data_IF_046685292241
#
_entry.id   IF_046685292241
#
_cell.length_a   1.000
_cell.length_b   1.000
_cell.length_c   1.000
_cell.angle_alpha   90.00
_cell.angle_beta   90.00
_cell.angle_gamma   90.00
#
_symmetry.space_group_name_H-M   'P 1'
#
loop_
_entity.id
_entity.type
_entity.pdbx_description
1 polymer ?
#
# COMPACT_ATOMS: atom_id res chain seq x y z
N UNK A 1 -11.40 -34.42 -0.60
CA UNK A 1 -11.02 -35.94 -0.15
C UNK A 1 -9.77 -36.32 -0.55
N UNK A 2 -8.64 -36.01 0.43
CA UNK A 2 -7.61 -37.40 0.40
C UNK A 2 -6.69 -36.55 1.41
N UNK A 3 -6.63 -37.11 2.77
CA UNK A 3 -6.20 -36.48 3.70
C UNK A 3 -4.73 -37.40 3.38
N UNK A 4 -3.56 -36.52 4.15
CA UNK A 4 -2.60 -37.32 4.68
C UNK A 4 -1.93 -35.77 5.70
N UNK A 5 -1.94 -36.68 7.19
CA UNK A 5 -1.56 -36.86 8.29
C UNK A 5 -0.43 -37.27 8.48
N UNK A 6 0.58 -36.48 8.75
CA UNK A 6 1.77 -36.83 9.38
C UNK A 6 2.20 -35.93 10.20
N UNK A 7 2.33 -36.55 12.18
CA UNK A 7 2.55 -36.18 13.08
C UNK A 7 4.08 -36.77 12.98
N UNK A 8 4.93 -35.57 13.21
CA UNK A 8 6.03 -36.02 14.20
C UNK A 8 6.67 -35.02 15.67
N UNK A 9 6.47 -35.98 16.61
CA UNK A 9 6.80 -35.64 17.75
C UNK A 9 8.34 -35.63 17.95
N UNK A 10 8.91 -34.37 18.96
CA UNK A 10 9.92 -34.87 19.62
C UNK A 10 9.61 -33.47 20.75
N UNK A 11 9.69 -34.72 21.27
CA UNK A 11 9.60 -34.85 23.50
C UNK A 11 11.19 -34.26 23.68
N UNK A 12 11.41 -33.11 24.32
CA UNK A 12 12.20 -32.84 25.42
C UNK A 12 11.98 -32.67 26.73
N UNK A 13 11.96 -33.41 27.21
CA UNK A 13 11.92 -33.25 28.53
C UNK A 13 13.49 -33.45 29.58
N UNK A 14 14.08 -32.42 29.76
CA UNK A 14 14.85 -32.57 31.00
C UNK A 14 14.75 -31.74 32.23
N UNK A 15 14.64 -32.37 32.86
CA UNK A 15 14.12 -31.67 34.58
C UNK A 15 15.55 -31.51 35.11
N UNK A 16 16.05 -29.80 35.82
CA UNK A 16 16.82 -29.32 36.61
C UNK A 16 16.28 -28.78 37.58
N UNK A 17 16.37 -29.59 38.75
CA UNK A 17 15.87 -29.16 39.90
C UNK A 17 17.06 -28.18 40.62
N UNK A 18 16.61 -27.09 40.68
CA UNK A 18 18.05 -26.00 41.75
C UNK A 18 17.14 -25.41 43.00
N UNK A 19 17.46 -25.31 43.81
CA UNK A 19 16.54 -24.78 44.97
C UNK A 19 16.12 -23.27 45.07
N UNK A 20 15.05 -22.43 45.61
CA UNK A 20 14.54 -21.63 46.18
C UNK A 20 15.67 -20.89 46.79
N UNK A 21 15.99 -19.41 45.95
CA UNK A 21 16.58 -18.01 46.72
C UNK A 21 15.41 -17.15 45.95
N UNK A 22 14.85 -16.99 46.74
CA UNK A 22 13.68 -15.31 46.75
C UNK A 22 13.95 -14.38 46.28
N UNK A 23 14.13 -14.24 45.05
CA UNK A 23 14.35 -12.62 44.79
C UNK A 23 12.98 -11.71 44.49
N UNK A 24 12.41 -10.07 44.51
CA UNK A 24 11.54 -9.60 44.55
C UNK A 24 11.10 -9.76 42.98
N UNK A 25 9.90 -10.05 43.09
CA UNK A 25 9.38 -10.37 41.74
C UNK A 25 9.07 -9.14 40.86
N UNK A 26 10.37 -8.77 39.57
CA UNK A 26 9.98 -7.68 39.14
C UNK A 26 8.81 -8.28 38.17
N UNK A 27 7.35 -7.38 38.14
CA UNK A 27 6.58 -7.85 37.37
C UNK A 27 6.69 -7.41 36.01
N UNK A 28 6.86 -8.26 34.70
CA UNK A 28 7.50 -8.71 33.62
C UNK A 28 6.44 -7.86 33.06
N UNK A 29 6.65 -6.40 32.65
CA UNK A 29 6.38 -5.71 31.87
C UNK A 29 5.95 -6.71 30.60
N UNK A 30 4.86 -6.06 30.24
CA UNK A 30 3.73 -7.04 29.05
C UNK A 30 4.90 -6.73 27.07
N UNK A 31 5.42 -7.91 27.30
CA UNK A 31 6.34 -8.22 25.96
C UNK A 31 5.83 -7.60 24.83
N UNK A 32 5.46 -6.39 24.45
CA UNK A 32 4.87 -5.83 23.05
C UNK A 32 5.28 -6.22 21.68
N UNK A 33 4.38 -7.29 21.43
CA UNK A 33 4.70 -8.17 20.85
C UNK A 33 4.32 -7.59 19.22
N UNK A 34 5.75 -6.62 18.73
CA UNK A 34 5.35 -5.91 17.16
C UNK A 34 5.07 -6.63 16.42
N UNK A 35 3.54 -7.43 16.16
CA UNK A 35 3.27 -8.44 15.40
C UNK A 35 4.06 -8.43 13.96
N UNK A 36 5.25 -9.04 13.70
CA UNK A 36 5.70 -8.84 11.73
C UNK A 36 3.89 -9.48 10.75
N UNK A 37 3.92 -8.13 10.02
CA UNK A 37 3.35 -8.52 8.94
C UNK A 37 3.19 -9.67 8.24
N UNK A 38 1.98 -10.08 8.64
CA UNK A 38 1.13 -11.64 8.17
C UNK A 38 2.00 -11.85 6.36
N UNK A 39 2.63 -12.95 6.00
CA UNK A 39 3.52 -13.09 4.80
C UNK A 39 2.39 -12.46 3.48
N UNK A 40 0.97 -12.87 3.73
CA UNK A 40 0.29 -12.69 2.83
C UNK A 40 -0.40 -11.35 2.44
N UNK A 41 0.09 -10.17 3.40
CA UNK A 41 -0.27 -8.79 3.46
C UNK A 41 0.81 -8.07 1.95
N UNK A 42 1.75 -8.54 2.24
CA UNK A 42 2.96 -8.42 1.62
C UNK A 42 2.93 -8.78 0.04
N UNK A 43 2.20 -9.87 -0.21
CA UNK A 43 1.80 -10.81 -1.17
C UNK A 43 1.00 -9.56 -2.38
N UNK A 44 -0.43 -9.29 -1.36
CA UNK A 44 -1.38 -8.31 -1.85
C UNK A 44 -1.11 -6.92 -1.73
N UNK A 45 0.03 -6.54 -1.42
CA UNK A 45 0.53 -5.03 -1.25
C UNK A 45 1.46 -4.64 -2.99
N UNK A 46 2.08 -6.15 -2.85
CA UNK A 46 2.96 -6.12 -4.38
C UNK A 46 1.69 -6.33 -5.60
N UNK A 47 0.88 -7.16 -5.66
CA UNK A 47 -0.15 -7.04 -6.88
C UNK A 47 -0.97 -5.55 -6.65
N UNK A 48 -1.20 -5.02 -5.47
CA UNK A 48 -1.91 -3.62 -5.74
C UNK A 48 -0.62 -2.77 -6.49
N UNK A 49 0.53 -2.46 -5.98
CA UNK A 49 1.65 -2.23 -6.57
C UNK A 49 1.59 -2.46 -8.38
N UNK A 50 1.39 -3.16 -8.54
CA UNK A 50 1.47 -3.75 -10.40
C UNK A 50 0.69 -3.30 -10.58
N UNK A 51 -1.13 -3.29 -10.26
CA UNK A 51 -2.21 -2.57 -10.66
C UNK A 51 -1.80 -1.49 -10.91
N UNK A 52 -1.47 -0.59 -10.06
CA UNK A 52 -0.85 0.95 -9.78
C UNK A 52 -0.42 1.58 -11.38
N UNK A 53 0.87 0.80 -10.82
CA UNK A 53 2.26 1.08 -12.02
C UNK A 53 1.35 0.83 -13.18
N UNK A 54 0.60 -0.21 -13.46
CA UNK A 54 -0.04 -0.55 -15.03
C UNK A 54 -0.88 0.40 -15.54
N UNK A 55 -2.05 1.34 -14.51
CA UNK A 55 -2.90 2.19 -14.59
C UNK A 55 -2.14 3.92 -14.63
N UNK A 56 -0.86 3.62 -13.82
CA UNK A 56 0.37 4.90 -14.13
C UNK A 56 0.54 5.09 -15.45
N UNK A 57 1.71 3.91 -16.06
CA UNK A 57 2.33 3.70 -17.33
C UNK A 57 0.57 4.25 -18.69
N UNK A 58 -0.38 3.64 -18.25
CA UNK A 58 -1.43 4.10 -19.53
C UNK A 58 -1.48 5.46 -19.28
N UNK A 59 -1.64 6.25 -18.43
CA UNK A 59 -2.31 7.37 -18.13
C UNK A 59 -0.95 8.10 -18.38
N UNK A 60 0.40 8.06 -18.68
CA UNK A 60 1.68 8.50 -19.43
C UNK A 60 1.49 8.23 -20.86
N UNK A 61 0.83 7.03 -21.02
CA UNK A 61 0.70 6.99 -22.37
C UNK A 61 -0.46 7.49 -23.39
N UNK A 62 -1.60 8.16 -22.56
CA UNK A 62 -2.79 8.18 -23.05
C UNK A 62 -2.84 9.56 -23.69
N UNK A 63 -2.99 10.50 -24.71
CA UNK A 63 -3.17 11.48 -25.38
C UNK A 63 -4.75 12.26 -25.33
N UNK A 64 -5.40 11.80 -23.58
CA UNK A 64 -5.88 11.78 -23.54
C UNK A 64 -6.13 12.68 -21.72
N UNK A 65 -4.72 12.50 -21.52
CA UNK A 65 -4.31 13.16 -20.06
C UNK A 65 -3.42 13.69 -20.29
N UNK A 66 -3.57 15.29 -19.90
CA UNK A 66 -3.00 16.28 -19.57
C UNK A 66 -1.47 16.11 -19.76
N UNK A 67 -0.66 16.58 -19.96
CA UNK A 67 0.67 17.17 -19.76
C UNK A 67 1.31 16.91 -18.29
N UNK A 68 0.75 18.30 -17.84
CA UNK A 68 1.01 18.69 -16.42
C UNK A 68 0.56 17.52 -15.70
N UNK A 69 -0.43 16.91 -15.77
CA UNK A 69 -0.50 15.64 -15.01
C UNK A 69 0.47 14.44 -14.93
N UNK A 70 0.49 13.80 -16.33
CA UNK A 70 1.88 12.89 -16.74
C UNK A 70 2.94 13.70 -16.01
N UNK A 71 3.64 14.87 -15.77
CA UNK A 71 4.64 15.37 -15.19
C UNK A 71 4.58 15.14 -13.53
N UNK A 72 3.22 15.59 -13.16
CA UNK A 72 2.91 15.19 -11.52
C UNK A 72 3.48 14.03 -11.47
N UNK A 73 2.63 13.00 -12.18
CA UNK A 73 2.47 11.53 -11.87
C UNK A 73 4.20 10.91 -11.89
N UNK A 74 5.17 11.61 -12.94
CA UNK A 74 6.43 11.09 -13.10
C UNK A 74 7.20 11.49 -12.01
N UNK A 75 7.04 12.73 -11.59
CA UNK A 75 7.65 13.34 -10.21
C UNK A 75 6.96 12.70 -9.11
N UNK A 76 5.62 12.72 -8.94
CA UNK A 76 5.90 11.79 -7.73
C UNK A 76 6.53 10.12 -7.92
N UNK A 77 6.76 9.30 -9.11
CA UNK A 77 7.36 8.35 -9.07
C UNK A 77 8.52 8.57 -8.78
N UNK A 78 9.47 9.68 -9.04
CA UNK A 78 10.81 10.25 -8.59
C UNK A 78 10.80 9.86 -6.96
N UNK A 79 10.38 11.17 -6.55
CA UNK A 79 9.92 10.87 -5.14
C UNK A 79 10.33 10.21 -4.62
N UNK A 80 9.15 9.40 -4.78
CA UNK A 80 8.45 8.40 -4.05
C UNK A 80 8.63 7.10 -4.40
N UNK A 81 9.02 5.81 -3.35
CA UNK A 81 8.86 4.58 -3.58
C UNK A 81 7.66 4.30 -3.98
N UNK A 82 7.42 3.39 -4.99
CA UNK A 82 6.55 2.36 -5.35
C UNK A 82 5.24 1.78 -4.37
N UNK A 83 6.14 1.12 -3.57
CA UNK A 83 5.61 0.48 -2.13
C UNK A 83 4.80 1.75 -1.74
N UNK A 84 5.51 3.15 -1.33
CA UNK A 84 4.44 4.14 -0.45
C UNK A 84 3.55 4.92 -1.40
N UNK A 85 3.75 4.98 -2.79
CA UNK A 85 2.29 5.19 -3.68
C UNK A 85 1.38 4.59 -3.44
N UNK A 86 1.86 3.12 -3.24
CA UNK A 86 0.60 2.13 -3.34
C UNK A 86 0.09 2.10 -1.54
N UNK A 87 1.11 2.33 -0.89
CA UNK A 87 0.28 2.90 0.78
C UNK A 87 -0.69 4.08 0.19
N UNK A 88 -0.53 4.84 0.19
CA UNK A 88 -0.86 6.51 -0.39
C UNK A 88 -2.34 6.26 -0.72
N UNK A 89 -2.37 5.15 -2.58
CA UNK A 89 -3.68 5.00 -2.87
C UNK A 89 -4.38 4.30 -2.37
N UNK A 90 -4.03 3.03 -1.41
CA UNK A 90 -4.56 1.51 -0.90
C UNK A 90 -5.64 2.73 0.22
N UNK A 91 -4.85 3.65 1.08
CA UNK A 91 -5.70 4.24 2.33
C UNK A 91 -6.84 5.20 1.76
N UNK A 92 -6.50 5.86 0.28
CA UNK A 92 -7.23 6.72 -0.11
C UNK A 92 -8.62 5.92 -0.63
N UNK A 93 -8.36 4.72 -1.13
CA UNK A 93 -9.62 3.65 -1.44
C UNK A 93 -9.90 2.59 -0.50
N UNK A 94 -9.08 2.64 0.41
CA UNK A 94 -9.76 1.84 2.12
C UNK A 94 -10.77 3.02 2.71
N UNK A 95 -10.82 4.30 2.36
CA UNK A 95 -11.23 5.27 2.90
C UNK A 95 -12.92 5.44 2.17
N UNK A 96 -12.41 5.56 0.75
CA UNK A 96 -13.73 5.81 0.22
C UNK A 96 -14.19 4.64 -0.64
N UNK A 97 -14.26 3.36 0.20
CA UNK A 97 -14.56 1.90 -0.76
C UNK A 97 -16.26 1.88 -1.61
N UNK A 98 -17.31 2.89 -1.15
CA UNK A 98 -18.36 3.03 -1.41
C UNK A 98 -18.52 3.68 -2.75
N UNK A 99 -16.93 4.82 -3.00
CA UNK A 99 -16.72 5.68 -4.26
C UNK A 99 -15.86 4.98 -5.28
N UNK A 100 -14.76 4.42 -4.84
CA UNK A 100 -13.32 4.13 -5.45
C UNK A 100 -13.52 2.66 -5.93
N UNK A 101 -13.34 1.70 -6.74
CA UNK A 101 -13.18 0.26 -7.14
C UNK A 101 -12.45 0.45 -7.64
N UNK A 102 -10.87 -0.65 -7.01
CA UNK A 102 -9.62 -0.66 -7.12
C UNK A 102 -9.83 -1.81 -8.49
N UNK A 103 -10.86 -2.75 -9.07
CA UNK A 103 -10.67 -2.76 -10.42
C UNK A 103 -10.95 -2.28 -11.53
N UNK A 104 -11.55 -0.57 -11.68
CA UNK A 104 -11.91 0.23 -12.29
C UNK A 104 -10.85 1.65 -12.96
N UNK A 105 -10.08 1.40 -14.23
CA UNK A 105 -8.91 1.84 -14.05
C UNK A 105 -8.70 3.05 -13.66
N UNK A 106 -10.29 3.45 -14.39
CA UNK A 106 -10.59 5.31 -14.05
C UNK A 106 -10.20 5.71 -13.15
N UNK A 107 -11.11 5.17 -12.38
CA UNK A 107 -11.10 5.15 -10.60
C UNK A 107 -10.23 5.22 -10.05
N UNK A 108 -8.99 4.88 -10.02
CA UNK A 108 -7.76 4.26 -9.57
C UNK A 108 -6.67 5.52 -9.79
N UNK A 109 -7.00 6.08 -11.66
CA UNK A 109 -5.92 6.97 -11.85
C UNK A 109 -6.16 8.17 -11.08
N UNK A 110 -7.70 8.85 -10.83
CA UNK A 110 -8.03 9.74 -10.05
C UNK A 110 -7.79 9.69 -8.70
N UNK A 111 -7.35 8.34 -8.18
CA UNK A 111 -6.95 8.31 -6.29
C UNK A 111 -5.03 8.71 -7.23
N UNK A 112 -4.79 8.06 -8.24
CA UNK A 112 -3.20 8.33 -7.94
C UNK A 112 -3.01 9.42 -8.39
N UNK A 113 -3.26 10.32 -9.28
CA UNK A 113 -2.72 11.67 -10.02
C UNK A 113 -3.58 12.86 -8.09
N UNK A 114 -4.36 12.12 -7.57
CA UNK A 114 -4.62 13.13 -6.45
C UNK A 114 -3.55 13.26 -5.04
N UNK A 115 -2.81 11.28 -4.74
CA UNK A 115 -1.74 10.74 -4.10
C UNK A 115 -1.05 11.66 -4.47
N UNK A 116 -0.49 11.76 -6.13
CA UNK A 116 0.73 12.29 -6.96
C UNK A 116 0.77 14.42 -6.84
N UNK A 117 -0.58 14.54 -5.95
CA UNK A 117 -0.44 15.99 -5.50
C UNK A 117 -1.05 16.84 -6.58
N UNK A 118 -1.13 16.70 -8.01
CA UNK A 118 -2.19 17.17 -8.78
C UNK A 118 -3.11 17.44 -8.69
N UNK A 119 -3.73 18.86 -8.91
CA UNK A 119 -5.22 19.53 -8.48
C UNK A 119 -5.56 19.68 -10.07
N UNK A 120 -7.21 19.74 -10.04
CA UNK A 120 -7.76 19.87 -11.35
C UNK A 120 -8.20 18.18 -11.85
N UNK A 121 -9.13 18.79 -13.19
CA UNK A 121 -9.01 17.67 -13.69
C UNK A 121 -8.46 16.96 -14.64
N UNK A 122 -7.33 15.82 -14.40
CA UNK A 122 -6.52 15.42 -15.67
C UNK A 122 -6.71 15.24 -16.86
N UNK A 123 -7.73 15.37 -17.02
CA UNK A 123 -8.45 14.88 -18.94
C UNK A 123 -9.37 15.80 -19.30
N UNK A 124 -9.78 16.94 -18.57
CA UNK A 124 -10.69 17.84 -19.62
C UNK A 124 -10.01 19.16 -20.16
N UNK A 125 -10.16 19.55 -21.23
CA UNK A 125 -9.00 21.04 -21.44
C UNK A 125 -8.96 21.53 -20.46
N UNK A 126 -7.51 22.35 -20.29
CA UNK A 126 -7.70 23.80 -19.09
C UNK A 126 -8.57 24.77 -19.92
N UNK A 127 -9.06 25.24 -19.07
CA UNK A 127 -9.81 26.95 -19.30
C UNK A 127 -8.60 27.61 -19.78
N UNK A 128 -9.08 28.08 -20.70
CA UNK A 128 -8.26 28.64 -21.58
C UNK A 128 -7.63 30.15 -20.33
N UNK A 129 -6.97 30.18 -20.10
CA UNK A 129 -6.59 31.71 -19.17
C UNK A 129 -7.01 32.39 -19.96
N UNK A 130 -7.97 33.66 -19.88
CA UNK A 130 -8.22 34.85 -20.45
C UNK A 130 -6.63 35.41 -20.86
N UNK A 131 -6.91 35.37 -22.27
CA UNK A 131 -5.43 36.42 -22.84
C UNK A 131 -6.40 37.76 -22.84
N UNK A 132 -5.82 38.76 -21.49
CA UNK A 132 -5.95 39.76 -21.50
C UNK A 132 -4.69 40.46 -22.56
N UNK A 133 -5.21 40.55 -24.03
CA UNK A 133 -4.89 41.48 -24.67
C UNK A 133 -3.86 42.98 -23.57
N UNK A 134 -2.65 42.76 -24.14
CA UNK A 134 -2.16 44.16 -23.78
C UNK A 134 -1.47 44.27 -25.08
#
# INVERSE_FOLDING_TARGET
MRALFLALAATGLVAGGVPALAAPAKKAAPANKSAAPAAGAQAAQSEHAVLYLKVLISALQSDQVKEEAKSALVGCLYENSLGKISEGVDKVIAENADKVQRDKPAEVFAVLTAVCGYKGDPTQPSPASPTTGR
#
